data_IF_315635107610
#
_entry.id   IF_315635107610
#
_cell.length_a   1.000
_cell.length_b   1.000
_cell.length_c   1.000
_cell.angle_alpha   90.00
_cell.angle_beta   90.00
_cell.angle_gamma   90.00
#
_symmetry.space_group_name_H-M   'P 1'
#
loop_
_entity.id
_entity.type
_entity.pdbx_description
1 polymer ?
#
# COMPACT_ATOMS: atom_id res chain seq x y z
N UNK A 1 2.23 13.32 -14.78
CA UNK A 1 2.15 12.70 -13.68
C UNK A 1 2.36 11.23 -13.63
N UNK A 2 3.40 10.60 -13.28
CA UNK A 2 2.97 9.56 -12.79
C UNK A 2 2.85 9.07 -11.20
N UNK A 3 1.67 8.19 -11.12
CA UNK A 3 1.30 7.85 -9.29
C UNK A 3 1.45 6.75 -9.15
N UNK A 4 2.28 6.09 -8.30
CA UNK A 4 2.53 5.02 -7.45
C UNK A 4 1.72 4.58 -6.45
N UNK A 5 1.18 4.09 -6.06
CA UNK A 5 0.28 3.41 -5.06
C UNK A 5 1.14 2.06 -4.34
N UNK A 6 1.14 2.12 -3.02
CA UNK A 6 1.51 1.57 -1.92
C UNK A 6 0.41 0.81 -0.70
N UNK A 7 0.46 -0.51 -0.70
CA UNK A 7 -0.17 -0.88 0.53
C UNK A 7 0.16 -1.41 1.85
N UNK A 8 -0.21 -1.29 2.80
CA UNK A 8 0.33 -1.88 4.26
C UNK A 8 -0.34 -1.78 5.52
N UNK A 9 -0.23 -2.17 6.33
CA UNK A 9 -1.09 -2.49 7.32
C UNK A 9 -0.03 -1.12 8.55
N UNK A 10 1.39 -1.53 8.40
CA UNK A 10 2.34 -0.02 9.10
C UNK A 10 1.47 -0.04 10.64
N UNK A 11 1.75 -1.72 11.31
CA UNK A 11 1.06 -1.67 12.58
C UNK A 11 1.99 -2.79 13.73
N UNK A 12 3.29 -1.82 13.53
CA UNK A 12 3.56 -0.84 13.63
C UNK A 12 4.03 -0.13 12.65
N UNK A 13 4.34 0.63 12.17
CA UNK A 13 5.92 1.35 11.22
C UNK A 13 6.92 1.22 11.61
N UNK A 14 7.90 0.51 11.01
CA UNK A 14 9.57 0.47 11.14
C UNK A 14 10.34 0.85 10.02
N UNK A 15 11.70 0.87 10.34
CA UNK A 15 12.48 1.42 9.07
C UNK A 15 12.71 0.37 7.81
N UNK A 16 12.09 -0.80 7.83
CA UNK A 16 11.82 -1.52 6.96
C UNK A 16 10.79 -1.29 5.99
N UNK A 17 9.56 -0.59 6.54
CA UNK A 17 8.25 0.01 6.04
C UNK A 17 9.29 1.54 5.33
N UNK A 18 9.62 1.87 5.79
CA UNK A 18 10.10 3.13 5.25
C UNK A 18 11.26 3.25 4.07
N UNK A 19 12.05 2.66 3.89
CA UNK A 19 12.86 2.08 2.73
C UNK A 19 11.78 1.58 1.95
N UNK A 20 10.86 0.65 2.16
CA UNK A 20 10.11 0.35 1.12
C UNK A 20 9.33 1.48 0.15
N UNK A 21 9.01 2.66 1.02
CA UNK A 21 8.28 3.85 0.74
C UNK A 21 8.99 4.68 0.18
N UNK A 22 10.41 4.87 0.50
CA UNK A 22 11.50 5.48 -0.22
C UNK A 22 11.78 4.95 -1.80
N UNK A 23 11.61 3.37 -2.19
CA UNK A 23 12.16 3.22 -3.15
C UNK A 23 10.40 3.14 -4.18
N UNK A 24 9.43 2.73 -3.77
CA UNK A 24 8.35 3.12 -4.21
C UNK A 24 8.15 4.46 -4.80
N UNK A 25 8.64 5.82 -3.93
CA UNK A 25 8.39 7.08 -4.45
C UNK A 25 9.25 7.33 -5.35
N UNK A 26 10.31 6.35 -5.77
CA UNK A 26 11.49 7.11 -6.59
C UNK A 26 10.49 6.15 -8.20
N UNK A 27 9.56 5.39 -7.71
CA UNK A 27 8.93 4.31 -9.56
C UNK A 27 8.82 6.09 -10.13
N UNK A 28 8.22 7.08 -9.93
CA UNK A 28 6.94 8.09 -10.17
C UNK A 28 7.47 9.51 -9.66
N UNK A 29 6.47 10.09 -9.73
CA UNK A 29 6.27 11.56 -9.34
C UNK A 29 5.62 11.55 -8.07
N UNK A 30 4.43 11.08 -7.42
CA UNK A 30 3.72 11.24 -6.51
C UNK A 30 3.54 9.88 -6.07
N UNK A 31 3.55 9.84 -4.44
CA UNK A 31 3.38 8.42 -3.86
C UNK A 31 2.07 8.58 -3.12
N UNK A 32 1.32 7.43 -3.43
CA UNK A 32 -0.50 7.75 -2.60
C UNK A 32 0.00 6.15 -1.92
N UNK A 33 -0.10 6.14 -0.26
CA UNK A 33 -0.06 5.08 0.88
C UNK A 33 -1.73 4.87 1.02
N UNK A 34 -2.12 3.64 0.68
CA UNK A 34 -3.39 2.75 0.62
C UNK A 34 -2.69 2.45 2.27
N UNK A 35 -3.39 2.23 3.42
CA UNK A 35 -3.13 2.43 5.00
C UNK A 35 -4.37 1.19 4.92
N UNK A 36 -4.00 -0.16 5.15
CA UNK A 36 -5.27 -0.97 5.64
C UNK A 36 -6.17 -0.90 6.72
N UNK A 37 -7.16 -0.72 6.96
CA UNK A 37 -8.26 -0.21 8.13
C UNK A 37 -8.18 -1.32 9.11
N UNK A 38 -8.54 -0.60 10.33
CA UNK A 38 -8.27 -1.35 11.71
C UNK A 38 -9.61 -2.90 11.13
N UNK A 39 -10.72 -2.78 10.50
CA UNK A 39 -11.32 -3.58 10.17
C UNK A 39 -10.77 -4.93 9.19
N UNK A 40 -9.91 -4.35 8.89
CA UNK A 40 -8.56 -5.37 7.88
C UNK A 40 -7.98 -5.74 8.23
N UNK A 41 -7.28 -5.53 9.39
CA UNK A 41 -6.49 -5.72 10.44
C UNK A 41 -7.25 -6.94 11.18
N UNK A 42 -7.88 -6.80 12.00
CA UNK A 42 -9.13 -7.85 12.70
C UNK A 42 -9.24 -8.90 11.90
N UNK A 43 -9.19 -8.67 10.41
CA UNK A 43 -9.64 -10.05 9.74
C UNK A 43 -8.23 -10.71 9.10
N UNK A 44 -7.55 -10.06 9.47
CA UNK A 44 -6.03 -10.66 9.13
C UNK A 44 -4.97 -11.31 10.34
N UNK A 45 -5.16 -10.18 11.56
CA UNK A 45 -4.20 -10.79 12.78
C UNK A 45 -5.06 -10.44 14.13
N UNK A 46 -6.22 -9.71 13.99
CA UNK A 46 -7.16 -9.67 15.72
C UNK A 46 -7.18 -8.67 15.61
N UNK A 47 -6.49 -8.40 16.42
CA UNK A 47 -6.48 -6.94 16.77
C UNK A 47 -5.98 -6.07 16.13
N UNK A 48 -5.65 -4.68 15.94
CA UNK A 48 -4.60 -3.88 15.42
C UNK A 48 -3.98 -3.40 16.58
N UNK A 49 -2.46 -3.18 16.61
CA UNK A 49 -1.85 -2.94 17.62
C UNK A 49 -1.95 -1.05 17.72
N UNK A 50 -2.01 -0.42 16.73
CA UNK A 50 -1.74 1.09 16.20
C UNK A 50 -3.71 1.30 15.82
N UNK A 51 -4.28 1.95 16.62
CA UNK A 51 -5.52 2.45 15.53
C UNK A 51 -5.11 3.00 13.98
N UNK A 52 -5.86 2.79 13.21
CA UNK A 52 -5.71 3.73 11.72
C UNK A 52 -5.45 4.99 11.98
N UNK A 53 -6.20 5.73 13.10
CA UNK A 53 -6.23 7.08 12.75
C UNK A 53 -4.45 7.29 13.17
N UNK A 54 -3.72 6.75 13.76
CA UNK A 54 -2.17 7.45 14.23
C UNK A 54 -1.58 6.80 12.94
N UNK A 55 -1.89 5.24 12.77
CA UNK A 55 -0.80 5.06 11.48
C UNK A 55 -1.25 6.28 10.29
N UNK A 56 -2.43 6.39 10.14
CA UNK A 56 -2.76 7.58 8.83
C UNK A 56 -1.96 8.82 9.26
N UNK A 57 -1.46 9.55 10.43
CA UNK A 57 -0.91 10.38 10.59
C UNK A 57 0.69 10.17 10.81
N UNK A 58 1.18 9.38 11.02
CA UNK A 58 2.58 8.93 10.99
C UNK A 58 2.71 8.81 9.83
N UNK A 59 2.40 7.96 8.79
CA UNK A 59 2.82 7.75 7.35
C UNK A 59 2.80 9.08 6.32
N UNK A 60 1.50 9.79 6.84
CA UNK A 60 1.40 11.05 6.23
C UNK A 60 2.53 12.50 6.07
N UNK A 61 3.18 12.08 7.45
CA UNK A 61 4.23 12.35 7.94
C UNK A 61 5.92 12.82 7.13
N UNK A 62 5.30 11.53 6.83
CA UNK A 62 6.68 10.88 6.30
C UNK A 62 7.13 11.48 4.55
N UNK A 63 8.30 11.94 4.88
CA UNK A 63 8.98 12.99 3.67
C UNK A 63 8.73 12.41 2.70
N UNK A 64 8.91 11.25 2.07
CA UNK A 64 8.51 10.62 0.60
C UNK A 64 6.95 10.63 0.51
N UNK A 65 6.13 10.39 0.98
CA UNK A 65 4.83 9.78 1.21
C UNK A 65 3.98 11.48 0.56
N UNK A 66 3.57 11.36 -0.60
CA UNK A 66 2.79 12.45 -0.99
C UNK A 66 0.50 12.72 0.02
N UNK A 67 0.62 11.45 -0.02
CA UNK A 67 -0.76 11.45 0.18
C UNK A 67 -0.68 10.02 0.95
N UNK A 68 -1.99 10.05 1.57
CA UNK A 68 -2.86 8.74 2.56
C UNK A 68 -3.84 8.68 2.15
N UNK A 69 -4.49 7.15 1.80
CA UNK A 69 -5.70 7.22 1.57
C UNK A 69 -6.23 5.68 2.63
N UNK A 70 -7.11 5.93 3.53
CA UNK A 70 -7.59 4.48 4.23
C UNK A 70 -8.33 3.37 3.24
N UNK A 71 -8.00 2.58 3.19
CA UNK A 71 -8.36 1.61 2.33
C UNK A 71 -10.39 1.61 2.94
N UNK A 72 -10.74 1.40 1.43
CA UNK A 72 -12.46 1.50 1.84
C UNK A 72 -13.06 0.00 1.41
N UNK A 73 -11.81 -0.95 1.11
CA UNK A 73 -12.14 -2.80 1.20
C UNK A 73 -12.71 -3.23 2.47
N UNK A 74 -13.59 -3.90 2.32
CA UNK A 74 -14.09 -5.12 3.35
C UNK A 74 -13.66 -6.09 3.47
N UNK A 75 -12.45 -6.43 2.62
CA UNK A 75 -11.78 -7.99 2.70
C UNK A 75 -10.33 -7.24 3.24
N UNK A 76 -9.69 -8.54 3.10
CA UNK A 76 -8.11 -8.95 3.18
C UNK A 76 -7.32 -7.76 2.00
N UNK A 77 -7.94 -7.53 0.78
CA UNK A 77 -7.58 -6.72 -0.49
C UNK A 77 -7.75 -5.14 -0.26
N UNK A 78 -6.84 -4.88 -1.78
CA UNK A 78 -7.31 -3.05 -1.79
C UNK A 78 -7.87 -2.99 -3.28
N UNK A 79 -7.96 -4.09 -3.71
CA UNK A 79 -9.01 -3.93 -5.15
C UNK A 79 -10.06 -3.03 -5.01
N UNK A 80 -10.89 -2.69 -4.55
CA UNK A 80 -12.05 -1.05 -4.54
C UNK A 80 -10.69 -0.16 -4.11
N UNK A 81 -9.96 0.14 -2.88
CA UNK A 81 -9.21 1.33 -3.22
C UNK A 81 -8.39 1.74 -4.60
N UNK A 82 -7.63 0.64 -5.29
CA UNK A 82 -7.47 0.67 -6.58
C UNK A 82 -7.84 1.13 -7.47
N UNK A 83 -9.09 0.71 -7.28
CA UNK A 83 -10.77 1.38 -8.48
C UNK A 83 -10.35 2.58 -8.34
N UNK A 84 -10.46 2.77 -6.90
CA UNK A 84 -11.00 4.48 -6.81
C UNK A 84 -9.75 4.99 -7.33
N UNK A 85 -8.59 4.87 -6.56
CA UNK A 85 -7.15 5.64 -6.79
C UNK A 85 -6.90 5.64 -8.32
N UNK A 86 -7.01 4.15 -8.87
CA UNK A 86 -6.29 4.54 -10.45
C UNK A 86 -4.62 4.94 -10.59
N UNK A 87 -3.91 4.32 -9.72
CA UNK A 87 -2.76 5.24 -9.94
C UNK A 87 -1.90 4.08 -11.32
N UNK A 88 -0.75 4.24 -11.35
CA UNK A 88 -0.32 4.52 -12.54
C UNK A 88 0.77 3.14 -12.69
N UNK A 89 1.02 2.99 -11.45
CA UNK A 89 2.01 1.90 -10.75
C UNK A 89 1.45 1.34 -9.15
N UNK A 90 1.29 0.23 -8.91
CA UNK A 90 0.96 -0.32 -8.08
C UNK A 90 2.22 -0.98 -7.30
N UNK A 91 3.09 -0.67 -6.46
CA UNK A 91 4.01 -1.21 -6.31
C UNK A 91 3.89 -2.04 -4.63
N UNK A 92 5.00 -3.54 -4.74
CA UNK A 92 4.76 -4.03 -3.57
C UNK A 92 6.45 -4.19 -2.67
N UNK A 93 6.29 -5.09 -1.64
CA UNK A 93 7.54 -4.87 -0.99
C UNK A 93 7.56 -6.65 -1.15
N UNK A 94 8.26 -7.26 -1.28
CA UNK A 94 9.26 -8.29 -0.92
C UNK A 94 8.80 -9.11 -2.56
N UNK A 95 8.54 -10.40 -2.72
CA UNK A 95 8.75 -10.67 -3.90
C UNK A 95 7.21 -11.72 -3.79
N UNK A 96 6.29 -11.11 -4.63
CA UNK A 96 5.07 -11.81 -5.31
C UNK A 96 4.66 -11.34 -6.22
N UNK A 97 5.64 -11.68 -7.31
CA UNK A 97 5.55 -11.84 -8.84
C UNK A 97 5.07 -13.25 -9.00
N UNK A 98 5.32 -14.36 -8.03
CA UNK A 98 4.90 -15.41 -8.67
C UNK A 98 3.48 -15.47 -7.68
N UNK A 99 2.99 -15.06 -7.36
CA UNK A 99 1.69 -15.03 -6.32
C UNK A 99 0.60 -14.41 -7.13
N UNK A 100 -0.58 -15.24 -7.57
CA UNK A 100 -1.59 -14.58 -7.68
C UNK A 100 -2.46 -14.01 -6.57
N UNK A 101 -2.77 -12.72 -6.47
CA UNK A 101 -3.02 -11.79 -5.49
C UNK A 101 -4.38 -11.30 -6.25
N UNK A 102 -5.61 -11.06 -5.57
CA UNK A 102 -6.89 -10.03 -5.77
C UNK A 102 -6.71 -9.21 -6.57
N UNK A 103 -5.61 -8.34 -6.62
CA UNK A 103 -5.06 -7.27 -6.89
C UNK A 103 -4.94 -7.21 -8.25
N UNK A 104 -4.65 -8.27 -8.78
CA UNK A 104 -4.32 -8.84 -10.24
C UNK A 104 -5.32 -8.35 -11.21
N UNK A 105 -6.65 -8.55 -10.57
CA UNK A 105 -7.13 -8.44 -11.66
C UNK A 105 -7.87 -7.23 -12.29
N UNK A 106 -7.58 -6.41 -11.11
CA UNK A 106 -8.25 -4.67 -11.45
C UNK A 106 -6.95 -3.99 -11.68
N UNK A 107 -5.63 -4.71 -11.20
CA UNK A 107 -4.44 -4.08 -12.23
C UNK A 107 -5.06 -3.93 -13.79
N UNK A 108 -4.75 -5.51 -14.12
CA UNK A 108 -5.54 -5.61 -15.83
C UNK A 108 -6.34 -4.67 -16.06
N UNK A 109 -7.71 -4.51 -15.92
CA UNK A 109 -8.51 -3.95 -16.07
C UNK A 109 -7.95 -2.54 -16.40
N UNK A 110 -7.41 -1.80 -15.26
CA UNK A 110 -7.03 -0.47 -15.75
C UNK A 110 -5.49 0.16 -15.52
N UNK A 111 -5.02 -1.31 -16.27
CA UNK A 111 -3.62 -1.21 -17.28
C UNK A 111 -2.92 -0.26 -15.77
N UNK A 112 -2.91 -0.78 -14.66
CA UNK A 112 -2.45 -0.74 -13.75
C UNK A 112 -0.91 -1.70 -13.72
N UNK A 113 0.82 -0.86 -14.01
CA UNK A 113 1.54 -1.68 -13.78
C UNK A 113 1.99 -2.09 -12.17
N UNK A 114 2.43 -3.16 -12.30
CA UNK A 114 3.05 -4.06 -10.66
C UNK A 114 4.60 -4.05 -11.28
N UNK A 115 4.92 -3.16 -9.98
CA UNK A 115 6.60 -3.46 -9.49
C UNK A 115 6.34 -4.05 -8.47
N UNK A 116 7.39 -5.56 -7.96
CA UNK A 116 7.20 -5.98 -6.85
C UNK A 116 8.85 -6.09 -6.27
N UNK A 117 9.36 -6.96 -5.54
CA UNK A 117 10.67 -6.74 -4.52
C UNK A 117 11.36 -5.22 -4.27
N UNK A 118 10.26 -4.50 -3.40
CA UNK A 118 11.18 -3.28 -3.06
C UNK A 118 11.27 -3.21 -1.81
N UNK A 119 12.66 -2.84 -1.27
CA UNK A 119 12.89 -2.99 -0.06
C UNK A 119 13.57 -4.49 0.65
N UNK A 120 13.46 -4.62 1.75
CA UNK A 120 13.92 -5.99 1.88
C UNK A 120 12.48 -7.03 2.39
N UNK A 121 12.93 -8.03 2.99
CA UNK A 121 11.63 -8.56 2.86
C UNK A 121 11.35 -8.94 4.47
N UNK A 122 10.34 -8.24 5.01
CA UNK A 122 10.16 -8.35 6.54
C UNK A 122 9.27 -9.31 6.87
#
# INVERSE_FOLDING_TARGET
MKVVAVSGYFDPIHVGHLEYLKMAKSLGDKLVVIINSDYQADLKKGKSFMPEEDRLEIVQALRCVDEVFLSIDKDKSVCKSLEHLKPDIFANGGDRSLEEIPETAVMKKYNIEMVDGLGEKI
#
